data_IF_560269355124
#
_entry.id   IF_560269355124
#
_cell.length_a   1.000
_cell.length_b   1.000
_cell.length_c   1.000
_cell.angle_alpha   90.00
_cell.angle_beta   90.00
_cell.angle_gamma   90.00
#
_symmetry.space_group_name_H-M   'P 1'
#
loop_
_entity.id
_entity.type
_entity.pdbx_description
1 polymer ?
#
# COMPACT_ATOMS: atom_id res chain seq x y z
N UNK A 1 30.60 -17.84 39.88
CA UNK A 1 30.40 -18.34 38.50
C UNK A 1 29.37 -17.40 38.35
N UNK A 2 28.93 -17.05 37.16
CA UNK A 2 28.12 -16.56 36.25
C UNK A 2 26.38 -16.40 36.50
N UNK A 3 26.05 -15.10 36.50
CA UNK A 3 25.36 -14.30 35.97
C UNK A 3 24.03 -14.69 35.99
N UNK A 4 23.59 -13.68 36.42
CA UNK A 4 22.80 -11.94 36.12
C UNK A 4 21.66 -12.54 35.60
N UNK A 5 20.48 -11.91 36.22
CA UNK A 5 18.76 -12.08 36.49
C UNK A 5 18.27 -12.49 35.11
N UNK A 6 17.40 -13.41 35.01
CA UNK A 6 16.33 -14.20 34.27
C UNK A 6 15.60 -13.01 34.27
N UNK A 7 15.47 -11.85 33.48
CA UNK A 7 14.59 -10.53 33.44
C UNK A 7 13.19 -11.13 32.00
N UNK A 8 12.31 -11.69 32.45
CA UNK A 8 11.20 -11.81 31.90
C UNK A 8 11.07 -10.92 30.31
N UNK A 9 11.18 -11.40 29.55
CA UNK A 9 10.77 -10.86 28.33
C UNK A 9 9.69 -11.77 27.97
N UNK A 10 8.44 -11.21 27.96
CA UNK A 10 7.50 -11.28 27.74
C UNK A 10 6.23 -10.22 27.21
N UNK A 11 6.98 -9.35 26.20
CA UNK A 11 6.48 -8.22 25.64
C UNK A 11 6.58 -7.93 23.72
N UNK A 12 6.65 -8.57 23.08
CA UNK A 12 6.84 -8.47 21.81
C UNK A 12 5.46 -10.06 20.99
N UNK A 13 4.29 -9.55 21.86
CA UNK A 13 2.76 -10.52 20.83
C UNK A 13 1.52 -9.43 20.95
N UNK A 14 1.69 -7.97 21.42
CA UNK A 14 0.73 -6.80 21.55
C UNK A 14 0.80 -6.36 19.89
N UNK A 15 1.51 -6.76 18.71
CA UNK A 15 1.44 -5.72 17.43
C UNK A 15 1.34 -6.66 16.22
N UNK A 16 -0.22 -7.93 16.89
CA UNK A 16 -0.34 -8.72 15.99
C UNK A 16 -2.44 -8.32 15.79
N UNK A 17 -2.57 -7.34 16.76
CA UNK A 17 -4.36 -7.09 16.95
C UNK A 17 -4.85 -5.75 16.30
N UNK A 18 -4.36 -6.04 14.61
CA UNK A 18 -5.08 -5.17 13.71
C UNK A 18 -4.18 -4.94 12.61
N UNK A 19 -4.60 -5.08 11.89
CA UNK A 19 -6.25 -4.93 10.99
C UNK A 19 -6.30 -5.84 9.97
N UNK A 20 -6.68 -7.08 9.95
CA UNK A 20 -7.05 -7.90 8.43
C UNK A 20 -8.01 -7.07 7.79
N UNK A 21 -8.58 -5.86 8.03
CA UNK A 21 -9.33 -5.17 7.27
C UNK A 21 -8.72 -4.27 5.90
N UNK A 22 -7.33 -3.33 6.62
CA UNK A 22 -6.14 -3.08 5.70
C UNK A 22 -5.19 -4.20 4.71
N UNK A 23 -5.02 -4.92 5.10
CA UNK A 23 -3.85 -5.93 4.31
C UNK A 23 -4.42 -5.62 2.63
N UNK A 24 -5.79 -5.59 2.57
CA UNK A 24 -5.89 -5.19 1.03
C UNK A 24 -6.68 -4.28 0.06
N UNK A 25 -6.25 -3.38 0.85
CA UNK A 25 -6.51 -1.87 0.37
C UNK A 25 -5.84 -1.46 -0.58
N UNK A 26 -4.64 -1.61 -0.42
CA UNK A 26 -3.21 -0.96 -1.42
C UNK A 26 -3.69 -1.67 -2.78
N UNK A 27 -3.38 -3.19 -2.55
CA UNK A 27 -3.57 -3.88 -3.80
C UNK A 27 -4.77 -3.51 -4.48
N UNK A 28 -5.64 -3.38 -3.50
CA UNK A 28 -6.89 -3.28 -4.21
C UNK A 28 -7.67 -2.08 -4.78
N UNK A 29 -7.06 -0.52 -4.25
CA UNK A 29 -6.82 0.47 -5.26
C UNK A 29 -5.83 0.08 -6.84
N UNK A 30 -4.88 -0.07 -6.47
CA UNK A 30 -3.97 -0.37 -7.48
C UNK A 30 -4.20 -1.32 -9.08
N UNK A 31 -5.23 -2.44 -8.65
CA UNK A 31 -5.92 -2.91 -9.41
C UNK A 31 -7.28 -2.72 -10.04
N UNK A 32 -7.64 -1.76 -9.08
CA UNK A 32 -9.06 -0.83 -9.85
C UNK A 32 -8.65 0.47 -10.57
N UNK A 33 -7.11 0.86 -10.34
CA UNK A 33 -6.59 1.61 -10.74
C UNK A 33 -6.83 1.29 -12.56
N UNK A 34 -5.42 0.06 -12.82
CA UNK A 34 -5.43 -0.71 -13.70
C UNK A 34 -5.79 -1.08 -14.55
N UNK A 35 -7.65 -1.28 -14.21
CA UNK A 35 -8.77 -1.93 -14.85
C UNK A 35 -9.46 -0.75 -15.44
N UNK A 36 -9.48 0.63 -14.72
CA UNK A 36 -9.77 1.63 -15.09
C UNK A 36 -9.03 2.32 -16.21
N UNK A 37 -8.09 1.73 -16.19
CA UNK A 37 -6.94 2.96 -17.09
C UNK A 37 -7.11 1.91 -18.31
N UNK A 38 -6.94 0.52 -18.58
CA UNK A 38 -7.61 -0.74 -19.11
C UNK A 38 -8.24 -0.68 -20.30
N UNK A 39 -9.71 0.75 -20.05
CA UNK A 39 -11.22 0.92 -20.61
C UNK A 39 -10.94 2.19 -21.14
N UNK A 40 -9.54 3.14 -21.27
CA UNK A 40 -9.40 4.35 -21.23
C UNK A 40 -8.29 4.57 -22.65
N UNK A 41 -8.48 5.80 -23.36
CA UNK A 41 -7.41 5.55 -24.05
C UNK A 41 -5.88 5.81 -23.41
N UNK A 42 -4.83 4.81 -23.44
CA UNK A 42 -3.50 4.93 -23.17
C UNK A 42 -2.48 5.68 -23.78
N UNK A 43 -2.92 7.02 -24.56
CA UNK A 43 -2.26 7.92 -24.91
C UNK A 43 -2.69 9.41 -24.60
N UNK A 44 -3.75 9.09 -23.42
CA UNK A 44 -4.33 10.52 -22.62
C UNK A 44 -3.18 10.92 -21.74
N UNK A 45 -3.13 12.02 -21.31
CA UNK A 45 -2.37 12.31 -20.36
C UNK A 45 -2.79 12.08 -18.90
N UNK A 46 -3.99 11.79 -18.50
CA UNK A 46 -4.56 11.47 -17.50
C UNK A 46 -4.18 9.78 -17.12
N UNK A 47 -4.57 8.92 -18.29
CA UNK A 47 -3.74 7.63 -18.23
C UNK A 47 -2.31 7.64 -17.87
N UNK A 48 -1.26 8.66 -18.31
CA UNK A 48 0.09 8.18 -18.10
C UNK A 48 0.36 9.30 -16.89
N UNK A 49 -0.08 10.22 -16.40
CA UNK A 49 -0.40 10.18 -14.83
C UNK A 49 -0.64 9.11 -14.11
N UNK A 50 -1.87 8.39 -14.30
CA UNK A 50 -2.60 7.84 -13.26
C UNK A 50 -1.48 6.66 -13.01
N UNK A 51 -0.36 6.28 -14.52
CA UNK A 51 0.44 4.76 -14.92
C UNK A 51 1.57 5.28 -13.56
N UNK A 52 1.70 6.25 -13.45
CA UNK A 52 2.86 6.95 -12.43
C UNK A 52 2.33 7.01 -11.24
N UNK A 53 1.48 7.46 -10.80
CA UNK A 53 1.01 7.44 -9.57
C UNK A 53 0.35 5.53 -9.07
N UNK A 54 0.50 4.85 -10.28
CA UNK A 54 0.05 3.11 -9.64
C UNK A 54 1.64 2.47 -9.76
N UNK A 55 2.90 3.43 -10.13
CA UNK A 55 4.02 2.72 -10.02
C UNK A 55 4.69 3.32 -8.49
N UNK A 56 4.13 4.57 -8.65
CA UNK A 56 4.65 4.50 -7.05
C UNK A 56 4.11 4.38 -5.79
N UNK A 57 2.71 3.77 -5.80
CA UNK A 57 2.02 3.05 -5.41
C UNK A 57 2.25 2.04 -4.73
N UNK A 58 2.52 1.01 -5.89
CA UNK A 58 3.38 -0.56 -5.73
C UNK A 58 4.63 -0.50 -4.89
N UNK A 59 5.21 0.71 -5.51
CA UNK A 59 6.48 0.85 -4.67
C UNK A 59 6.57 1.36 -3.49
N UNK A 60 5.72 2.36 -3.11
CA UNK A 60 5.46 1.93 -1.46
C UNK A 60 4.57 1.09 -0.99
N UNK A 61 3.50 0.55 -1.19
CA UNK A 61 3.07 -0.65 -0.61
C UNK A 61 4.03 -2.06 -0.49
N UNK A 62 5.37 -2.23 -1.52
CA UNK A 62 6.22 -3.18 -1.56
C UNK A 62 8.18 -2.76 -0.64
N UNK A 63 7.50 -1.50 -0.31
CA UNK A 63 8.25 -0.97 0.94
C UNK A 63 7.39 -0.92 2.71
N UNK A 64 6.48 -1.51 2.65
CA UNK A 64 5.95 -1.45 3.68
C UNK A 64 5.40 0.23 4.17
N UNK A 65 5.17 0.85 3.30
CA UNK A 65 4.62 2.27 3.25
C UNK A 65 3.08 2.33 3.12
N UNK A 66 2.53 2.06 3.64
CA UNK A 66 0.77 1.32 3.45
C UNK A 66 0.27 2.61 3.23
N UNK A 67 0.10 3.56 4.22
CA UNK A 67 -0.40 4.95 4.31
C UNK A 67 -0.37 5.89 3.01
N UNK A 68 1.02 5.93 2.56
CA UNK A 68 1.44 6.61 1.12
C UNK A 68 1.18 5.58 0.26
N UNK A 69 1.27 4.61 0.03
CA UNK A 69 0.52 3.54 -1.18
C UNK A 69 -0.87 3.44 -1.32
N UNK A 70 -1.62 3.79 -0.36
CA UNK A 70 -3.29 4.16 -0.14
C UNK A 70 -3.54 5.59 -1.01
N UNK A 71 -2.77 6.59 -0.25
CA UNK A 71 -2.90 7.77 -1.05
C UNK A 71 -2.69 8.16 -2.59
N UNK A 72 -1.96 7.49 -2.73
CA UNK A 72 -1.10 6.93 -4.64
C UNK A 72 -2.18 6.74 -5.12
N UNK A 73 -2.55 5.45 -4.65
CA UNK A 73 -3.62 4.59 -5.18
C UNK A 73 -5.09 5.40 -5.60
N UNK A 74 -5.17 5.93 -4.49
CA UNK A 74 -6.52 7.26 -4.65
C UNK A 74 -6.43 8.28 -5.59
N UNK A 75 -5.19 8.88 -6.04
CA UNK A 75 -4.73 9.89 -6.46
C UNK A 75 -5.08 9.21 -8.06
N UNK A 76 -4.27 8.46 -8.46
CA UNK A 76 -4.47 7.96 -9.41
C UNK A 76 -5.90 6.98 -10.10
N UNK A 77 -7.18 6.87 -9.26
CA UNK A 77 -8.39 6.63 -9.31
C UNK A 77 -9.08 8.25 -9.64
N UNK A 78 -8.88 9.11 -8.87
CA UNK A 78 -9.33 10.46 -9.18
C UNK A 78 -8.51 10.85 -10.14
N UNK A 79 -7.49 10.88 -10.78
CA UNK A 79 -6.78 11.41 -12.05
C UNK A 79 -7.80 10.76 -12.95
N UNK A 80 -8.09 9.89 -12.91
CA UNK A 80 -8.92 8.81 -14.13
C UNK A 80 -10.59 9.12 -14.13
N UNK A 81 -11.34 10.06 -13.52
CA UNK A 81 -12.64 10.74 -13.04
C UNK A 81 -12.46 11.38 -14.32
#
# INVERSE_FOLDING_TARGET
MKKRAFVVVVALVLSAVGVPAFASHCPTLIKEANEKMASMDQNSDKVKQAKDLVAEADRLHKAGSHDASVKKGEEALATLK
#
